data_IF_010347086769
#
_entry.id   IF_010347086769
#
_cell.length_a   1.000
_cell.length_b   1.000
_cell.length_c   1.000
_cell.angle_alpha   90.00
_cell.angle_beta   90.00
_cell.angle_gamma   90.00
#
_symmetry.space_group_name_H-M   'P 1'
#
loop_
_entity.id
_entity.type
_entity.pdbx_description
1 polymer ?
#
# COMPACT_ATOMS: atom_id res chain seq x y z
N UNK A 1 18.14 59.56 -64.38
CA UNK A 1 19.11 60.35 -63.77
C UNK A 1 18.76 60.97 -62.72
N UNK A 2 19.45 60.33 -61.89
CA UNK A 2 19.96 61.54 -60.35
C UNK A 2 18.97 61.96 -59.67
N UNK A 3 18.83 61.11 -58.40
CA UNK A 3 19.15 61.60 -57.17
C UNK A 3 18.46 61.62 -55.69
N UNK A 4 18.94 61.04 -54.83
CA UNK A 4 18.79 61.13 -53.39
C UNK A 4 18.45 61.97 -52.62
N UNK A 5 17.82 62.40 -51.84
CA UNK A 5 17.61 62.89 -50.75
C UNK A 5 16.63 63.07 -50.04
N UNK A 6 16.41 62.70 -48.75
CA UNK A 6 16.27 63.52 -47.37
C UNK A 6 14.77 64.08 -47.25
N UNK A 7 13.89 63.33 -46.00
CA UNK A 7 13.55 64.20 -45.03
C UNK A 7 12.28 63.34 -44.38
N UNK A 8 13.35 62.41 -43.07
CA UNK A 8 13.56 62.80 -41.65
C UNK A 8 12.41 62.70 -40.92
N UNK A 9 12.35 61.92 -39.72
CA UNK A 9 11.15 61.75 -38.31
C UNK A 9 9.56 61.29 -38.77
N UNK A 10 8.58 61.22 -38.23
CA UNK A 10 9.26 60.67 -36.83
C UNK A 10 7.88 59.33 -36.36
N UNK A 11 8.05 58.50 -35.89
CA UNK A 11 7.30 58.50 -34.46
C UNK A 11 5.47 58.12 -34.63
N UNK A 12 4.13 56.94 -34.50
CA UNK A 12 3.60 57.03 -33.68
C UNK A 12 3.55 55.59 -33.82
N UNK A 13 3.93 54.98 -32.23
CA UNK A 13 3.62 53.47 -31.78
C UNK A 13 1.75 53.70 -31.37
N UNK A 14 1.18 52.73 -31.09
CA UNK A 14 0.06 52.61 -30.15
C UNK A 14 -1.17 51.71 -31.12
N UNK A 15 -1.31 50.54 -30.59
CA UNK A 15 -2.12 49.59 -29.85
C UNK A 15 -2.44 48.72 -31.34
N UNK A 16 -1.82 47.54 -31.31
CA UNK A 16 -2.41 46.32 -31.38
C UNK A 16 -2.98 45.52 -30.69
N UNK A 17 -4.44 45.72 -30.15
CA UNK A 17 -5.15 44.78 -29.54
C UNK A 17 -5.28 43.33 -28.99
N UNK A 18 -4.39 42.78 -28.37
CA UNK A 18 -4.60 41.52 -28.26
C UNK A 18 -5.79 40.68 -27.39
N UNK A 19 -6.62 40.59 -28.06
CA UNK A 19 -8.08 39.46 -27.48
C UNK A 19 -7.64 38.06 -26.99
N UNK A 20 -6.95 38.13 -25.72
CA UNK A 20 -6.96 36.80 -25.65
C UNK A 20 -8.21 36.39 -25.36
N UNK A 21 -8.46 35.12 -26.02
CA UNK A 21 -9.59 34.25 -26.22
C UNK A 21 -9.14 33.42 -24.75
N UNK A 22 -10.31 34.01 -23.72
CA UNK A 22 -10.29 32.87 -22.29
C UNK A 22 -10.77 31.40 -22.76
N UNK A 23 -10.07 30.74 -23.36
CA UNK A 23 -10.87 29.36 -23.10
C UNK A 23 -10.80 29.24 -21.38
N UNK A 24 -11.89 28.20 -21.04
CA UNK A 24 -11.94 28.06 -19.76
C UNK A 24 -10.87 26.61 -19.47
N UNK A 25 -9.79 26.82 -19.04
CA UNK A 25 -9.07 24.96 -18.35
C UNK A 25 -9.69 24.23 -18.07
N UNK A 26 -10.03 23.49 -18.54
CA UNK A 26 -10.73 22.14 -18.18
C UNK A 26 -9.96 21.78 -16.51
N UNK A 27 -10.33 21.48 -15.66
CA UNK A 27 -9.96 20.91 -14.55
C UNK A 27 -9.65 19.78 -14.70
N UNK A 28 -8.01 19.45 -15.32
CA UNK A 28 -7.44 18.23 -14.92
C UNK A 28 -7.78 17.45 -13.99
N UNK A 29 -9.09 16.57 -13.83
CA UNK A 29 -9.00 15.71 -12.76
C UNK A 29 -7.60 15.10 -12.79
N UNK A 30 -6.87 15.27 -11.48
CA UNK A 30 -6.02 14.47 -11.22
C UNK A 30 -5.44 12.99 -11.61
N UNK A 31 -4.62 12.41 -11.45
CA UNK A 31 -4.58 11.22 -11.77
C UNK A 31 -5.30 10.34 -10.90
N UNK A 32 -6.07 9.57 -11.23
CA UNK A 32 -6.73 8.46 -10.11
C UNK A 32 -5.60 7.59 -9.71
N UNK A 33 -5.25 7.35 -8.41
CA UNK A 33 -4.13 6.89 -8.19
C UNK A 33 -4.32 4.77 -8.18
N UNK A 34 -4.09 4.31 -9.29
CA UNK A 34 -4.67 3.30 -9.77
C UNK A 34 -4.30 1.55 -9.15
N UNK A 35 -3.91 2.07 -7.36
CA UNK A 35 -3.41 0.94 -6.58
C UNK A 35 -3.13 1.51 -5.61
N UNK A 36 -3.08 0.59 -4.43
CA UNK A 36 -2.55 0.84 -3.00
C UNK A 36 -1.77 2.23 -2.87
N UNK A 37 -2.10 3.02 -2.06
CA UNK A 37 -1.40 4.18 -1.91
C UNK A 37 -0.93 3.89 0.02
N UNK A 38 0.54 3.95 0.40
CA UNK A 38 0.53 4.19 1.86
C UNK A 38 0.40 5.40 2.46
N UNK A 39 -0.43 5.37 3.07
CA UNK A 39 -0.88 6.34 4.21
C UNK A 39 0.24 6.77 5.26
N UNK A 40 1.23 5.74 5.41
CA UNK A 40 1.91 5.96 6.88
C UNK A 40 1.85 5.54 7.92
N UNK A 41 1.95 5.43 9.46
CA UNK A 41 1.88 4.91 10.23
C UNK A 41 0.68 5.10 10.53
N UNK A 42 0.21 4.92 12.38
CA UNK A 42 -0.63 5.03 12.95
C UNK A 42 -0.02 4.88 14.58
N UNK A 43 -0.93 6.45 15.48
CA UNK A 43 -0.89 6.57 16.57
C UNK A 43 -1.71 5.84 17.57
N UNK A 44 -0.81 4.43 18.09
CA UNK A 44 -1.86 3.43 18.70
C UNK A 44 -2.66 3.60 19.85
N UNK A 45 -1.91 4.95 20.34
CA UNK A 45 -2.36 5.27 22.03
C UNK A 45 -2.86 6.30 21.89
N UNK A 46 -3.23 6.99 21.04
CA UNK A 46 -4.99 8.26 20.67
C UNK A 46 -5.72 7.26 19.90
N UNK A 47 -5.22 6.25 18.91
CA UNK A 47 -6.83 5.19 18.50
C UNK A 47 -7.23 4.49 20.35
N UNK A 48 -6.71 3.92 20.88
CA UNK A 48 -6.96 3.27 22.08
C UNK A 48 -7.85 4.44 23.06
N UNK A 49 -7.36 5.75 23.17
CA UNK A 49 -8.07 6.73 23.83
C UNK A 49 -9.13 7.01 23.47
N UNK A 50 -9.35 7.02 21.94
CA UNK A 50 -10.31 7.60 21.18
C UNK A 50 -11.46 6.66 21.53
N UNK A 51 -11.17 5.32 22.00
CA UNK A 51 -12.06 4.03 21.78
C UNK A 51 -12.42 3.29 23.46
N UNK A 52 -11.99 4.47 24.61
CA UNK A 52 -12.29 4.70 26.06
C UNK A 52 -11.29 3.81 26.62
N UNK A 53 -10.21 3.59 25.98
CA UNK A 53 -9.45 2.79 27.06
C UNK A 53 -7.71 3.76 27.37
N UNK A 54 -7.03 3.83 28.07
CA UNK A 54 -5.95 4.50 28.77
C UNK A 54 -4.65 4.80 27.93
N UNK A 55 -4.45 3.82 27.52
CA UNK A 55 -3.54 3.77 26.30
C UNK A 55 -3.02 2.89 25.35
N UNK A 56 -2.32 2.64 24.96
CA UNK A 56 -1.88 1.22 23.94
C UNK A 56 -0.67 0.76 24.66
N UNK A 57 0.01 -0.14 24.96
CA UNK A 57 1.01 -1.05 25.22
C UNK A 57 1.92 -2.08 24.86
N UNK A 58 2.87 -2.63 24.30
CA UNK A 58 3.57 -3.61 23.82
C UNK A 58 3.81 -4.51 24.56
N UNK A 59 3.39 -5.66 25.13
CA UNK A 59 3.28 -6.41 25.94
C UNK A 59 4.45 -8.00 25.91
N UNK A 60 4.81 -7.94 24.11
CA UNK A 60 5.76 -8.76 23.99
C UNK A 60 6.46 -8.47 23.22
N UNK A 61 7.33 -8.55 21.73
CA UNK A 61 8.00 -8.51 20.85
C UNK A 61 7.19 -8.79 19.86
N UNK A 62 6.17 -8.91 19.12
CA UNK A 62 5.48 -9.59 17.98
C UNK A 62 4.56 -8.69 17.39
N UNK A 63 3.83 -8.07 16.14
CA UNK A 63 2.84 -7.35 15.99
C UNK A 63 1.53 -7.51 16.55
N UNK A 64 1.19 -8.35 16.95
CA UNK A 64 -0.06 -8.98 17.39
C UNK A 64 -0.35 -8.77 18.99
N UNK A 65 1.43 -8.69 20.15
CA UNK A 65 1.26 -8.12 20.97
C UNK A 65 1.12 -6.86 21.55
N UNK A 66 0.56 -5.87 20.81
CA UNK A 66 0.19 -4.36 21.13
C UNK A 66 -1.51 -4.27 21.68
N UNK A 67 -1.80 -3.91 22.36
CA UNK A 67 -2.99 -4.01 23.14
C UNK A 67 -3.53 -2.32 23.64
N UNK A 68 -4.64 -2.43 24.20
CA UNK A 68 -4.94 -1.03 24.76
C UNK A 68 -5.33 -1.57 26.42
N UNK A 69 -4.80 -0.78 26.85
CA UNK A 69 -4.83 -1.18 28.40
C UNK A 69 -6.25 0.11 28.52
N UNK A 70 -7.37 -0.79 29.33
CA UNK A 70 -7.92 -0.14 29.98
C UNK A 70 -7.52 0.78 31.73
N UNK A 71 -8.75 1.21 32.00
CA UNK A 71 -8.34 2.59 33.21
C UNK A 71 -8.05 1.79 34.27
N UNK A 72 -8.83 0.27 34.28
CA UNK A 72 -8.15 -0.33 35.20
C UNK A 72 -7.10 -1.35 35.54
N UNK A 73 -6.06 -1.17 34.23
CA UNK A 73 -4.73 -2.24 33.79
C UNK A 73 -5.32 -3.13 32.92
N UNK A 74 -6.67 -3.76 32.96
CA UNK A 74 -7.09 -4.46 32.06
C UNK A 74 -6.24 -4.39 30.43
N UNK A 75 -6.59 -6.02 30.15
CA UNK A 75 -5.91 -5.48 28.20
C UNK A 75 -6.98 -5.58 27.12
N UNK A 76 -7.46 -4.83 26.43
CA UNK A 76 -7.99 -5.25 25.62
C UNK A 76 -7.69 -5.13 24.04
N UNK A 77 -8.54 -5.59 23.04
CA UNK A 77 -8.28 -6.10 21.72
C UNK A 77 -7.83 -4.59 21.11
N UNK A 78 -6.71 -4.77 19.97
CA UNK A 78 -6.02 -3.89 19.06
C UNK A 78 -6.52 -4.74 18.28
N UNK A 79 -6.46 -4.02 17.34
CA UNK A 79 -6.84 -4.54 15.66
C UNK A 79 -6.14 -3.46 14.72
N UNK A 80 -4.85 -3.48 13.95
CA UNK A 80 -4.64 -2.26 13.36
C UNK A 80 -5.61 -1.95 12.08
N UNK A 81 -6.41 -3.03 11.07
CA UNK A 81 -7.17 -2.56 10.63
C UNK A 81 -8.37 -1.20 11.32
N UNK A 82 -8.60 -1.59 12.26
CA UNK A 82 -9.40 -0.27 12.65
C UNK A 82 -8.75 0.26 13.05
N UNK A 83 -7.49 0.49 13.41
CA UNK A 83 -6.87 1.88 14.46
C UNK A 83 -6.48 2.59 12.32
N UNK A 84 -5.66 2.14 11.40
CA UNK A 84 -5.72 2.56 10.46
C UNK A 84 -7.26 3.74 9.85
N UNK A 85 -8.49 2.93 10.12
CA UNK A 85 -9.43 3.25 9.51
C UNK A 85 -10.12 4.45 10.14
N UNK A 86 -9.83 4.76 11.85
CA UNK A 86 -9.82 5.83 12.27
C UNK A 86 -8.46 6.88 12.05
N UNK A 87 -7.53 6.82 12.24
CA UNK A 87 -6.83 7.45 12.28
C UNK A 87 -6.73 8.11 10.57
N UNK A 88 -6.99 7.42 9.78
CA UNK A 88 -7.27 8.26 8.16
C UNK A 88 -8.46 8.62 7.70
N UNK A 89 -9.37 8.39 8.65
CA UNK A 89 -10.72 8.43 8.66
C UNK A 89 -11.68 8.08 7.51
N UNK A 90 -11.00 6.58 6.37
CA UNK A 90 -11.39 6.08 5.54
C UNK A 90 -12.10 4.79 6.19
N UNK A 91 -13.10 4.13 5.31
CA UNK A 91 -13.49 2.47 5.04
C UNK A 91 -12.17 1.51 4.64
N UNK A 92 -11.81 2.61 3.52
CA UNK A 92 -10.67 2.03 2.70
C UNK A 92 -8.96 1.58 3.20
N UNK A 93 -8.99 2.09 4.37
CA UNK A 93 -7.76 1.71 5.24
C UNK A 93 -7.44 0.50 5.70
N UNK A 94 -6.45 -0.22 6.05
CA UNK A 94 -6.14 -1.47 5.77
C UNK A 94 -4.85 -1.20 6.69
N UNK A 95 -4.52 -2.13 7.43
CA UNK A 95 -3.00 -2.61 7.91
C UNK A 95 -2.25 -3.76 7.06
N UNK A 96 -0.82 -3.48 6.83
CA UNK A 96 0.04 -4.05 6.44
C UNK A 96 1.16 -4.01 7.48
N UNK A 97 1.11 -5.50 8.08
CA UNK A 97 2.71 -5.81 8.57
C UNK A 97 3.51 -6.15 7.92
N UNK A 98 5.04 -5.61 8.05
CA UNK A 98 5.99 -5.76 7.39
C UNK A 98 6.51 -7.46 7.52
N UNK A 99 6.87 -7.25 8.89
CA UNK A 99 7.46 -8.45 9.57
C UNK A 99 6.91 -8.55 11.25
N UNK A 100 5.88 -9.52 11.26
CA UNK A 100 5.06 -10.53 12.21
C UNK A 100 6.08 -10.17 13.23
N UNK A 101 7.33 -10.27 13.77
CA UNK A 101 8.79 -10.41 14.73
C UNK A 101 8.99 -8.76 14.85
N UNK A 102 8.76 -7.61 13.71
CA UNK A 102 8.70 -6.43 14.23
C UNK A 102 7.33 -5.93 14.93
N UNK A 103 7.07 -5.51 15.76
CA UNK A 103 6.07 -4.84 16.40
C UNK A 103 5.63 -3.47 15.56
N UNK A 104 6.65 -2.76 15.62
CA UNK A 104 6.61 -1.62 14.65
C UNK A 104 6.70 -1.46 13.18
N UNK A 105 7.01 -2.86 12.31
CA UNK A 105 6.67 -3.02 11.23
C UNK A 105 5.19 -2.35 10.61
N UNK A 106 4.54 -2.09 11.54
CA UNK A 106 3.19 -1.80 10.67
C UNK A 106 2.80 -0.58 10.04
N UNK A 107 2.23 -0.57 8.94
CA UNK A 107 1.63 0.49 8.28
C UNK A 107 0.34 0.39 7.42
N UNK A 108 -0.42 1.54 7.63
CA UNK A 108 -1.42 1.74 6.69
C UNK A 108 -1.50 2.04 5.32
N UNK A 109 -2.28 1.48 4.66
CA UNK A 109 -2.34 1.01 3.20
C UNK A 109 -4.10 1.47 2.99
N UNK A 110 -4.37 2.55 1.79
CA UNK A 110 -5.62 2.98 1.48
C UNK A 110 -5.27 1.74 -0.30
N UNK A 111 -6.84 1.41 0.05
CA UNK A 111 -6.57 0.07 -1.14
C UNK A 111 -8.82 0.07 -1.47
N UNK A 112 -8.88 -0.57 -2.57
CA UNK A 112 -10.06 -0.95 -3.25
C UNK A 112 -10.37 -2.26 -2.23
N UNK A 113 -11.88 -2.09 -2.04
CA UNK A 113 -12.68 -3.12 -1.73
C UNK A 113 -12.12 -4.50 -2.05
N UNK A 114 -11.70 -4.64 -3.36
CA UNK A 114 -11.21 -6.23 -4.06
C UNK A 114 -10.31 -6.50 -3.14
N UNK A 115 -10.30 -8.21 -2.76
CA UNK A 115 -9.43 -8.80 -2.52
C UNK A 115 -9.11 -10.10 -3.81
N UNK A 116 -8.28 -10.39 -3.43
CA UNK A 116 -7.64 -11.53 -4.04
C UNK A 116 -6.73 -12.58 -3.55
N UNK A 117 -6.89 -13.80 -3.34
CA UNK A 117 -5.92 -14.88 -2.53
C UNK A 117 -5.18 -14.65 -3.18
N UNK A 118 -3.69 -15.10 -3.00
CA UNK A 118 -2.48 -15.23 -4.06
C UNK A 118 -2.36 -16.23 -4.70
N UNK A 119 -1.75 -16.34 -5.73
CA UNK A 119 -1.59 -17.86 -6.70
C UNK A 119 -0.50 -18.12 -6.38
N UNK A 120 0.20 -18.89 -5.46
CA UNK A 120 1.29 -19.49 -5.11
C UNK A 120 1.65 -20.64 -6.28
N UNK A 121 0.64 -21.45 -6.52
CA UNK A 121 1.53 -22.58 -7.26
C UNK A 121 1.45 -21.90 -8.63
N UNK A 122 0.55 -20.95 -9.29
CA UNK A 122 0.82 -20.69 -10.94
C UNK A 122 2.11 -19.59 -10.21
N UNK A 123 2.34 -18.69 -9.61
CA UNK A 123 3.37 -18.24 -9.27
C UNK A 123 4.86 -18.85 -9.33
N UNK A 124 4.92 -19.79 -8.48
CA UNK A 124 5.86 -21.00 -8.28
C UNK A 124 6.32 -21.61 -9.59
N UNK A 125 5.44 -22.20 -10.64
CA UNK A 125 5.43 -22.82 -11.81
C UNK A 125 6.04 -21.76 -12.36
N UNK A 126 5.84 -20.77 -12.88
CA UNK A 126 5.94 -19.67 -13.69
C UNK A 126 7.38 -19.30 -13.50
N UNK A 127 7.66 -19.15 -12.14
CA UNK A 127 9.50 -19.49 -12.11
C UNK A 127 9.97 -20.43 -11.98
N UNK A 128 9.64 -21.61 -12.58
CA UNK A 128 10.65 -22.71 -12.67
C UNK A 128 10.28 -23.85 -11.91
N UNK A 129 10.09 -23.92 -10.76
CA UNK A 129 9.86 -24.69 -9.90
C UNK A 129 8.68 -25.75 -10.10
N UNK A 130 8.53 -26.87 -9.05
CA UNK A 130 6.95 -27.78 -9.91
C UNK A 130 5.87 -27.37 -9.05
N UNK A 131 5.93 -26.85 -8.37
CA UNK A 131 4.37 -26.10 -7.06
C UNK A 131 5.21 -25.58 -6.23
N UNK A 132 3.90 -25.11 -5.58
CA UNK A 132 4.04 -24.49 -4.15
C UNK A 132 3.70 -25.63 -2.88
N UNK A 133 4.13 -25.33 -2.26
CA UNK A 133 4.13 -25.90 -0.96
C UNK A 133 4.09 -25.48 0.60
N UNK A 134 3.29 -25.98 1.46
CA UNK A 134 2.94 -25.00 3.32
C UNK A 134 4.33 -26.02 3.79
N UNK A 135 4.77 -25.46 4.45
CA UNK A 135 6.04 -26.15 5.51
C UNK A 135 5.50 -26.19 7.02
N UNK A 136 4.40 -25.97 7.52
CA UNK A 136 4.05 -25.12 8.13
C UNK A 136 2.36 -24.90 8.67
N UNK A 137 2.14 -23.94 9.41
CA UNK A 137 1.09 -22.95 9.64
C UNK A 137 0.91 -22.14 9.61
N UNK A 138 1.55 -21.10 9.58
CA UNK A 138 2.08 -19.64 9.81
C UNK A 138 1.78 -19.03 8.12
N UNK A 139 1.57 -17.91 8.22
CA UNK A 139 1.61 -16.90 7.07
C UNK A 139 2.54 -16.92 6.44
N UNK A 140 4.10 -17.32 7.35
CA UNK A 140 4.91 -17.52 6.49
C UNK A 140 6.16 -18.81 5.67
N UNK A 141 4.90 -19.49 5.84
CA UNK A 141 5.85 -21.26 5.74
C UNK A 141 5.37 -21.41 4.56
N UNK A 142 4.64 -20.81 3.33
CA UNK A 142 4.61 -20.93 1.84
C UNK A 142 6.33 -21.27 1.13
N UNK A 143 6.47 -21.98 0.52
CA UNK A 143 7.18 -22.31 -0.51
C UNK A 143 7.04 -22.59 -1.58
N UNK A 144 8.31 -22.25 -2.47
CA UNK A 144 8.70 -22.39 -3.73
C UNK A 144 8.92 -24.13 -3.73
N UNK A 145 8.20 -25.37 -4.23
CA UNK A 145 9.05 -26.92 -4.37
C UNK A 145 9.37 -26.96 -5.66
N UNK A 146 11.04 -28.02 -6.04
CA UNK A 146 11.15 -28.56 -6.88
C UNK A 146 10.93 -29.79 -6.60
N UNK A 147 10.49 -30.58 -7.35
CA UNK A 147 10.80 -32.55 -6.74
C UNK A 147 11.82 -32.95 -8.03
N UNK A 148 12.94 -33.75 -7.38
CA UNK A 148 14.10 -34.12 -8.27
C UNK A 148 14.18 -35.66 -7.34
N UNK A 149 15.25 -36.70 -8.17
CA UNK A 149 15.38 -37.88 -7.70
C UNK A 149 15.63 -38.24 -6.49
N UNK A 150 16.40 -37.22 -6.01
CA UNK A 150 17.04 -37.21 -4.36
C UNK A 150 16.12 -36.42 -3.41
N UNK A 151 14.56 -35.88 -3.85
CA UNK A 151 13.51 -35.41 -2.85
C UNK A 151 13.51 -34.25 -3.18
N UNK A 152 12.28 -33.48 -2.49
CA UNK A 152 11.86 -32.02 -2.78
C UNK A 152 12.86 -30.97 -2.24
N UNK A 153 13.49 -30.32 -2.75
CA UNK A 153 14.01 -28.94 -2.16
C UNK A 153 12.91 -27.74 -2.96
N UNK A 154 13.31 -27.19 -1.05
CA UNK A 154 12.15 -25.80 -1.11
C UNK A 154 13.00 -24.22 -1.02
N UNK A 155 12.70 -23.28 -1.38
CA UNK A 155 12.60 -22.50 -1.69
C UNK A 155 12.07 -21.02 -1.42
N UNK A 156 12.31 -19.92 -0.36
CA UNK A 156 11.51 -19.17 0.09
C UNK A 156 10.41 -18.01 -0.84
N UNK A 157 9.51 -17.87 -0.59
CA UNK A 157 8.80 -17.39 -1.68
C UNK A 157 8.42 -15.45 -0.88
N UNK A 158 8.41 -14.57 -2.14
CA UNK A 158 8.14 -13.72 -2.34
C UNK A 158 6.58 -13.53 -2.00
N UNK A 159 5.99 -13.19 -0.82
CA UNK A 159 4.24 -13.03 -1.10
C UNK A 159 4.10 -11.54 -1.95
N UNK A 160 4.84 -10.43 -1.69
CA UNK A 160 4.61 -9.61 -2.41
C UNK A 160 4.87 -9.80 -4.09
N UNK A 161 5.86 -10.44 -4.35
CA UNK A 161 6.03 -11.16 -5.63
C UNK A 161 5.11 -11.71 -6.37
N UNK A 162 4.44 -12.63 -5.67
CA UNK A 162 3.16 -13.76 -5.86
C UNK A 162 1.60 -12.85 -6.05
N UNK A 163 1.86 -11.58 -5.25
CA UNK A 163 0.71 -10.72 -5.72
C UNK A 163 0.71 -9.85 -6.54
N UNK A 164 1.74 -9.57 -6.78
CA UNK A 164 2.37 -8.77 -8.41
C UNK A 164 2.16 -9.67 -9.65
N UNK A 165 2.71 -10.85 -9.38
CA UNK A 165 1.93 -12.19 -10.27
C UNK A 165 0.73 -12.57 -10.39
N UNK A 166 0.19 -12.40 -9.74
CA UNK A 166 -1.46 -12.74 -9.94
C UNK A 166 -2.80 -11.59 -10.01
N UNK A 167 -2.55 -10.16 -9.01
CA UNK A 167 -3.40 -9.17 -10.19
C UNK A 167 -1.93 -8.03 -10.90
N UNK A 168 -1.17 -8.36 -10.73
CA UNK A 168 -0.40 -6.83 -11.02
C UNK A 168 0.11 -6.32 -10.58
N UNK A 169 1.27 -5.30 -10.82
CA UNK A 169 2.31 -4.48 -9.77
C UNK A 169 1.27 -3.68 -9.30
N UNK A 170 0.24 -3.60 -9.22
CA UNK A 170 -0.12 -2.31 -8.30
C UNK A 170 -1.04 -2.70 -7.11
N UNK A 171 -0.44 -3.84 -6.48
CA UNK A 171 -0.80 -4.27 -5.27
C UNK A 171 0.31 -4.66 -3.97
N UNK A 172 -0.61 -4.73 -2.70
CA UNK A 172 0.01 -4.95 -1.82
C UNK A 172 -0.26 -6.62 -1.23
N UNK A 173 0.82 -7.02 -0.34
CA UNK A 173 0.59 -8.11 0.26
C UNK A 173 0.16 -7.66 1.49
N UNK A 174 -0.83 -8.67 2.36
CA UNK A 174 -1.43 -8.43 3.73
C UNK A 174 -1.83 -9.67 3.86
N UNK A 175 -1.76 -10.37 5.01
CA UNK A 175 -2.46 -11.12 5.98
C UNK A 175 -2.98 -10.95 7.07
N UNK A 176 -4.66 -11.46 7.37
CA UNK A 176 -5.47 -11.03 8.20
C UNK A 176 -5.10 -11.53 9.03
N UNK A 177 -4.44 -12.92 9.68
CA UNK A 177 -4.15 -14.21 10.94
C UNK A 177 -2.59 -14.60 10.35
N UNK A 178 -1.54 -14.23 10.90
CA UNK A 178 -0.12 -14.78 11.22
C UNK A 178 -0.47 -16.61 11.37
N UNK A 179 -1.27 -17.25 12.33
CA UNK A 179 -1.75 -18.27 12.44
C UNK A 179 -2.10 -18.91 11.53
N UNK A 180 -2.43 -18.58 10.25
CA UNK A 180 -3.66 -18.74 9.39
C UNK A 180 -2.85 -18.76 8.01
N UNK A 181 -1.61 -19.42 7.60
CA UNK A 181 -1.72 -19.77 6.43
C UNK A 181 -2.52 -19.22 5.00
N UNK A 182 -3.89 -19.34 5.03
CA UNK A 182 -4.58 -19.49 3.94
C UNK A 182 -5.21 -17.73 3.84
N UNK A 183 -4.78 -17.09 4.94
CA UNK A 183 -5.22 -15.35 4.91
C UNK A 183 -4.61 -14.85 4.25
N UNK A 184 -3.77 -14.77 3.53
CA UNK A 184 -3.09 -14.28 2.31
C UNK A 184 -4.07 -13.07 1.43
N UNK A 185 -3.85 -11.79 1.09
CA UNK A 185 -4.71 -11.14 0.77
C UNK A 185 -3.76 -10.24 -0.55
N UNK A 186 -4.33 -10.32 -1.81
CA UNK A 186 -3.31 -9.21 -2.41
C UNK A 186 -4.57 -8.48 -2.23
N UNK A 187 -4.13 -7.07 -2.09
CA UNK A 187 -4.72 -5.85 -2.02
C UNK A 187 -4.34 -4.94 -3.22
N UNK A 188 -5.87 -4.48 -4.37
CA UNK A 188 -5.59 -3.40 -5.06
C UNK A 188 -5.73 -2.10 -4.32
#
# INVERSE_FOLDING_TARGET
MRSISKFLLAALVGLAGALAALTPAAAATGPQQLGPQQLGGLDLGAYCRSIGAADAVLTGSTAYDWHCTGTDGGLGDLTFAAACRWTYATGDAVDRIGDFRDPASVSCWRVTPTVVAPDFTNYCTSTGHSAAALLGTTAYDWHCVSYNRSGPTYYDVSVPAVCAYTVGSATIDRFSNYYDSATWECRV
#
